data_IF_693877901637
#
_entry.id   IF_693877901637
#
_cell.length_a   1.000
_cell.length_b   1.000
_cell.length_c   1.000
_cell.angle_alpha   90.00
_cell.angle_beta   90.00
_cell.angle_gamma   90.00
#
_symmetry.space_group_name_H-M   'P 1'
#
loop_
_entity.id
_entity.type
_entity.pdbx_description
1 polymer ?
#
# COMPACT_ATOMS: atom_id res chain seq x y z
N UNK A 1 12.34 8.61 10.09
CA UNK A 1 12.30 8.16 8.87
C UNK A 1 12.72 6.75 8.75
N UNK A 2 11.69 5.54 8.59
CA UNK A 2 11.73 4.13 8.47
C UNK A 2 11.81 3.98 6.88
N UNK A 3 12.63 3.11 6.52
CA UNK A 3 12.79 2.09 5.44
C UNK A 3 12.87 0.75 5.28
N UNK A 4 11.75 0.33 5.06
CA UNK A 4 12.06 -1.47 5.18
C UNK A 4 11.93 -2.13 3.71
N UNK A 5 12.88 -2.64 3.60
CA UNK A 5 12.75 -3.13 2.60
C UNK A 5 12.03 -5.16 2.58
N UNK A 6 11.37 -5.60 1.06
CA UNK A 6 10.25 -6.60 1.31
C UNK A 6 10.64 -7.37 0.04
N UNK A 7 10.44 -8.42 -0.21
CA UNK A 7 10.52 -8.99 -1.47
C UNK A 7 9.68 -8.65 -2.40
N UNK A 8 8.87 -8.02 -2.19
CA UNK A 8 7.49 -7.16 -3.17
C UNK A 8 8.22 -6.01 -3.69
N UNK A 9 9.38 -5.64 -2.79
CA UNK A 9 9.36 -4.43 -3.04
C UNK A 9 9.67 -3.24 -1.83
N UNK A 10 9.61 -2.42 -1.46
CA UNK A 10 9.77 -1.10 -0.66
C UNK A 10 8.70 -0.52 0.21
N UNK A 11 8.28 -0.11 1.49
CA UNK A 11 8.01 0.96 1.90
C UNK A 11 8.59 1.85 2.79
N UNK A 12 8.21 3.03 3.12
CA UNK A 12 9.15 4.60 3.48
C UNK A 12 7.64 5.07 4.26
N UNK A 13 8.10 5.04 5.59
CA UNK A 13 7.21 5.79 6.48
C UNK A 13 7.73 7.36 6.29
N UNK A 14 6.79 8.45 5.96
CA UNK A 14 6.65 9.62 5.63
C UNK A 14 6.55 10.35 6.67
N UNK A 15 5.49 10.03 7.65
CA UNK A 15 4.42 10.43 8.39
C UNK A 15 4.30 9.58 9.16
N UNK A 16 4.65 9.66 10.84
CA UNK A 16 4.31 8.72 11.92
C UNK A 16 3.31 9.87 12.64
N UNK A 17 2.08 9.84 13.02
CA UNK A 17 1.33 10.57 13.76
C UNK A 17 0.47 9.39 14.72
N UNK A 18 0.11 9.95 15.63
CA UNK A 18 -1.06 8.94 16.59
C UNK A 18 -2.40 8.19 16.14
N UNK A 19 -2.63 8.93 15.01
CA UNK A 19 -3.96 9.04 14.46
C UNK A 19 -3.61 8.33 13.19
N UNK A 20 -2.91 8.54 12.08
CA UNK A 20 -2.53 7.97 10.87
C UNK A 20 -1.37 7.83 10.50
N UNK A 21 -0.90 7.36 9.58
CA UNK A 21 0.68 6.92 9.20
C UNK A 21 0.44 7.62 7.27
N UNK A 22 1.22 8.01 7.08
CA UNK A 22 1.68 7.65 5.59
C UNK A 22 2.73 7.23 5.26
N UNK A 23 2.79 6.46 4.19
CA UNK A 23 3.85 5.47 3.89
C UNK A 23 3.99 6.02 1.97
N UNK A 24 5.02 5.82 1.69
CA UNK A 24 5.20 6.02 0.22
C UNK A 24 5.44 4.52 -0.25
N UNK A 25 4.80 3.74 -0.83
CA UNK A 25 5.00 1.97 -1.40
C UNK A 25 5.64 1.72 -2.93
N UNK A 26 6.41 1.14 -2.76
CA UNK A 26 7.05 0.04 -4.42
C UNK A 26 6.60 -1.05 -4.26
N UNK A 27 5.34 -1.52 -5.02
CA UNK A 27 5.58 -2.73 -5.29
C UNK A 27 6.21 -3.15 -6.73
N UNK A 28 7.25 -3.91 -6.94
CA UNK A 28 7.80 -4.44 -7.99
C UNK A 28 7.04 -5.12 -9.18
N UNK A 29 7.25 -4.97 -10.35
CA UNK A 29 6.26 -5.61 -11.30
C UNK A 29 5.91 -6.87 -11.09
N UNK A 30 4.26 -7.79 -11.29
CA UNK A 30 4.51 -8.83 -10.92
C UNK A 30 4.29 -9.33 -9.36
N UNK A 31 4.61 -8.45 -8.29
CA UNK A 31 4.70 -8.65 -6.98
C UNK A 31 3.44 -7.95 -6.66
N UNK A 32 2.76 -8.57 -5.06
CA UNK A 32 1.94 -7.67 -4.77
C UNK A 32 1.67 -8.13 -2.83
N UNK A 33 0.90 -7.00 -2.60
CA UNK A 33 1.00 -6.87 -0.92
C UNK A 33 -0.23 -8.08 -0.67
N UNK A 34 0.22 -8.58 0.43
CA UNK A 34 -0.95 -9.50 1.05
C UNK A 34 -2.17 -8.80 1.35
N UNK A 35 -3.81 -9.59 1.36
CA UNK A 35 -4.57 -8.55 1.20
C UNK A 35 -5.07 -8.25 2.91
N UNK A 36 -5.40 -7.28 3.05
CA UNK A 36 -5.54 -6.69 4.46
C UNK A 36 -6.87 -6.40 4.72
N UNK A 37 -7.15 -6.72 5.83
CA UNK A 37 -9.06 -6.27 6.61
C UNK A 37 -8.24 -5.51 7.88
N UNK A 38 -9.30 -4.71 7.74
CA UNK A 38 -9.59 -3.63 9.26
C UNK A 38 -10.88 -3.00 9.71
N UNK A 39 -11.20 -3.78 11.07
CA UNK A 39 -12.04 -2.95 12.03
C UNK A 39 -12.92 -1.50 11.91
N UNK A 40 -11.81 -0.77 12.48
CA UNK A 40 -11.63 0.63 12.90
C UNK A 40 -10.48 1.59 11.81
N UNK A 41 -9.76 0.97 10.74
CA UNK A 41 -8.72 2.00 9.86
C UNK A 41 -9.77 1.97 8.24
N UNK A 42 -9.61 2.80 8.01
CA UNK A 42 -9.41 3.65 6.11
C UNK A 42 -8.47 3.67 6.07
N UNK A 43 -7.80 3.07 5.16
CA UNK A 43 -6.61 3.31 3.97
C UNK A 43 -7.44 4.61 2.85
N UNK A 44 -6.80 4.74 2.60
CA UNK A 44 -6.40 6.16 0.94
C UNK A 44 -5.01 5.48 -0.09
N UNK A 45 -5.45 5.06 -0.78
CA UNK A 45 -4.43 4.65 -2.20
C UNK A 45 -4.64 5.55 -3.24
N UNK A 46 -3.18 5.56 -3.70
CA UNK A 46 -2.76 7.02 -4.96
C UNK A 46 -2.33 5.76 -5.56
N UNK A 47 -1.90 5.74 -6.90
CA UNK A 47 -1.14 4.98 -7.35
C UNK A 47 -0.75 6.46 -8.27
N UNK A 48 0.53 6.68 -8.03
CA UNK A 48 1.52 7.85 -8.04
C UNK A 48 2.19 7.58 -9.30
N UNK A 49 2.74 6.33 -9.48
CA UNK A 49 3.45 5.98 -10.85
C UNK A 49 2.77 4.33 -11.39
N UNK A 50 2.80 4.35 -12.49
CA UNK A 50 2.37 3.07 -13.07
C UNK A 50 1.39 2.67 -12.86
N UNK A 51 0.87 1.27 -13.16
CA UNK A 51 -0.58 0.68 -13.53
C UNK A 51 -0.78 -0.36 -12.57
N UNK A 52 -1.44 -0.23 -11.53
CA UNK A 52 -2.05 -1.15 -10.90
C UNK A 52 -3.52 -2.20 -10.52
N UNK A 53 -3.51 -3.10 -10.25
CA UNK A 53 -4.62 -4.42 -9.90
C UNK A 53 -4.87 -3.77 -8.42
N UNK A 54 -6.06 -3.79 -8.03
CA UNK A 54 -6.79 -3.35 -7.19
C UNK A 54 -7.74 -4.34 -6.35
N UNK A 55 -7.66 -4.86 -5.42
CA UNK A 55 -8.43 -5.98 -5.14
C UNK A 55 -9.56 -5.44 -4.00
N UNK A 56 -10.52 -5.04 -4.00
CA UNK A 56 -11.41 -5.04 -2.53
C UNK A 56 -12.67 -5.89 -2.56
N UNK A 57 -12.15 -7.12 -1.45
CA UNK A 57 -13.38 -7.76 -1.15
C UNK A 57 -13.36 -8.46 -2.56
N UNK A 58 -14.47 -9.17 -3.09
CA UNK A 58 -14.26 -9.67 -4.09
C UNK A 58 -13.59 -9.27 -5.59
N UNK A 59 -13.93 -7.84 -5.83
CA UNK A 59 -13.88 -7.07 -6.75
C UNK A 59 -12.45 -6.72 -7.25
N UNK A 60 -12.14 -6.58 -8.72
CA UNK A 60 -10.68 -6.18 -9.24
C UNK A 60 -10.69 -4.66 -10.00
N UNK A 61 -10.30 -3.90 -9.76
CA UNK A 61 -10.02 -3.00 -10.35
C UNK A 61 -8.67 -2.56 -11.07
N UNK A 62 -8.93 -1.78 -12.06
CA UNK A 62 -6.97 -1.52 -12.43
C UNK A 62 -6.92 -0.06 -12.69
N UNK A 63 -5.62 0.39 -11.56
CA UNK A 63 -5.64 1.80 -11.30
C UNK A 63 -4.85 2.57 -12.29
#
# INVERSE_FOLDING_TARGET
MEIGQRPWGQYEVLLDEPTYKVKRIIVLPGQRLSLQMHHRRAEHWTVVVGDADVTVGEETFRL
#
